data_IF_892138585916
#
_entry.id   IF_892138585916
#
_cell.length_a   1.000
_cell.length_b   1.000
_cell.length_c   1.000
_cell.angle_alpha   90.00
_cell.angle_beta   90.00
_cell.angle_gamma   90.00
#
_symmetry.space_group_name_H-M   'P 1'
#
loop_
_entity.id
_entity.type
_entity.pdbx_description
1 polymer ?
#
# COMPACT_ATOMS: atom_id res chain seq x y z
N UNK A 1 3.04 -5.39 -27.22
CA UNK A 1 3.30 -4.61 -26.57
C UNK A 1 3.00 -4.74 -24.70
N UNK A 2 3.36 -4.60 -23.78
CA UNK A 2 3.06 -4.49 -22.19
C UNK A 2 2.47 -3.02 -22.14
N UNK A 3 1.50 -2.62 -22.10
CA UNK A 3 0.78 -0.96 -21.76
C UNK A 3 1.39 -0.38 -20.55
N UNK A 4 0.98 0.63 -20.89
CA UNK A 4 1.64 1.46 -18.98
C UNK A 4 0.57 1.16 -17.86
N UNK A 5 -0.08 1.13 -18.06
CA UNK A 5 -1.26 -0.04 -17.17
C UNK A 5 -1.29 -0.98 -16.64
N UNK A 6 -0.53 -1.71 -17.71
CA UNK A 6 0.07 -3.54 -17.05
C UNK A 6 0.93 -3.29 -16.39
N UNK A 7 1.84 -2.46 -16.70
CA UNK A 7 2.97 -2.19 -15.64
C UNK A 7 3.28 -1.92 -14.22
N UNK A 8 2.16 -1.12 -14.40
CA UNK A 8 2.08 -0.05 -13.17
C UNK A 8 0.98 -1.49 -12.16
N UNK A 9 0.20 -2.08 -12.80
CA UNK A 9 -0.49 -3.47 -12.14
C UNK A 9 -0.02 -4.07 -11.57
N UNK A 10 1.06 -4.55 -12.39
CA UNK A 10 2.52 -5.38 -11.89
C UNK A 10 2.99 -4.76 -10.95
N UNK A 11 3.48 -3.84 -10.79
CA UNK A 11 4.60 -2.49 -9.73
C UNK A 11 4.04 -2.81 -8.72
N UNK A 12 2.91 -2.12 -8.73
CA UNK A 12 2.12 -1.69 -7.43
C UNK A 12 2.03 -2.73 -6.14
N UNK A 13 1.65 -3.91 -6.45
CA UNK A 13 1.53 -4.39 -5.64
C UNK A 13 2.68 -5.38 -4.71
N UNK A 14 4.04 -5.40 -6.36
CA UNK A 14 5.44 -5.58 -6.02
C UNK A 14 6.28 -4.70 -4.54
N UNK A 15 5.88 -3.33 -4.27
CA UNK A 15 6.62 -2.18 -3.92
C UNK A 15 5.33 -2.11 -2.55
N UNK A 16 3.98 -2.60 -2.68
CA UNK A 16 3.43 -2.12 -0.97
C UNK A 16 3.15 -3.36 -0.93
N UNK A 17 3.56 -4.74 -1.11
CA UNK A 17 3.17 -6.04 -0.81
C UNK A 17 1.26 -6.37 -0.45
N UNK A 18 0.26 -5.20 -1.22
CA UNK A 18 -1.19 -4.90 -1.49
C UNK A 18 -1.56 -5.87 -2.66
N UNK A 19 -2.33 -6.22 -2.48
CA UNK A 19 -2.79 -6.54 -3.78
C UNK A 19 -4.10 -5.72 -3.82
N UNK A 20 -3.89 -5.25 -5.39
CA UNK A 20 -4.70 -4.46 -5.95
C UNK A 20 -6.13 -4.20 -5.82
N UNK A 21 -6.72 -5.35 -5.37
CA UNK A 21 -7.93 -5.37 -4.69
C UNK A 21 -8.25 -4.80 -3.08
N UNK A 22 -7.02 -4.46 -2.74
CA UNK A 22 -7.22 -4.26 -0.66
C UNK A 22 -7.28 -2.72 -1.04
N UNK A 23 -6.66 -2.10 -2.10
CA UNK A 23 -6.53 -0.73 -1.72
C UNK A 23 -7.64 0.22 -1.98
N UNK A 24 -8.03 0.87 -1.16
CA UNK A 24 -8.97 2.25 -0.82
C UNK A 24 -9.51 3.42 -2.55
N UNK A 25 -10.24 3.54 -2.20
CA UNK A 25 -10.94 4.83 -3.59
C UNK A 25 -9.97 5.89 -3.20
N UNK A 26 -9.54 6.50 -1.90
CA UNK A 26 -9.13 7.58 -1.15
C UNK A 26 -7.68 6.87 -0.88
N UNK A 27 -6.07 7.92 -0.98
CA UNK A 27 -5.01 7.69 -1.24
C UNK A 27 -4.37 8.68 -0.22
N UNK A 28 -3.39 8.19 1.07
CA UNK A 28 -2.94 8.76 1.67
C UNK A 28 -1.43 8.96 1.42
N UNK A 29 -0.28 9.74 1.18
CA UNK A 29 0.95 9.26 0.92
C UNK A 29 1.44 9.85 2.23
N UNK A 30 2.58 9.20 2.82
CA UNK A 30 3.66 9.52 3.38
C UNK A 30 4.59 9.15 2.92
N UNK A 31 5.79 9.83 4.05
CA UNK A 31 7.27 9.80 3.12
C UNK A 31 8.50 8.78 4.98
N UNK A 32 7.07 8.85 5.31
CA UNK A 32 7.83 8.10 7.33
C UNK A 32 7.09 6.63 7.64
N UNK A 33 7.29 5.85 7.48
CA UNK A 33 6.89 4.49 7.69
C UNK A 33 5.96 4.21 9.02
N UNK A 34 6.76 5.25 10.05
CA UNK A 34 6.19 5.13 11.34
C UNK A 34 4.57 6.19 11.52
N UNK A 35 4.13 6.67 10.49
CA UNK A 35 2.66 7.07 10.04
C UNK A 35 1.56 5.93 9.68
N UNK A 36 2.79 4.94 8.67
CA UNK A 36 1.85 4.11 8.68
C UNK A 36 1.59 2.86 9.81
N UNK A 37 1.89 2.52 10.49
CA UNK A 37 2.27 2.14 11.70
C UNK A 37 1.67 2.44 12.51
N UNK A 38 1.33 3.79 12.87
CA UNK A 38 0.55 4.81 13.92
C UNK A 38 -0.91 4.74 13.30
N UNK A 39 -1.44 5.10 11.82
CA UNK A 39 -2.61 4.43 11.32
C UNK A 39 -3.27 3.16 11.32
N UNK A 40 -2.28 2.35 11.49
CA UNK A 40 -2.43 0.66 11.54
C UNK A 40 -2.71 0.57 12.63
N UNK A 41 -2.66 1.26 13.74
CA UNK A 41 -2.78 0.87 15.27
C UNK A 41 -3.97 1.78 15.48
N UNK A 42 -4.48 3.16 14.96
CA UNK A 42 -5.69 4.03 15.28
C UNK A 42 -6.76 3.35 14.64
N UNK A 43 -6.43 2.90 13.73
CA UNK A 43 -7.67 1.97 12.75
C UNK A 43 -7.58 0.67 13.06
N UNK A 44 -7.04 -0.03 14.02
CA UNK A 44 -7.29 -1.57 14.05
C UNK A 44 -6.62 -2.22 12.83
N UNK A 45 -6.41 -1.64 11.85
CA UNK A 45 -6.20 -2.76 10.59
C UNK A 45 -4.44 -3.10 10.16
N UNK A 46 -4.47 -4.02 9.60
CA UNK A 46 -2.95 -4.30 9.25
C UNK A 46 -2.30 -3.43 8.53
N UNK A 47 -0.75 -3.66 8.86
CA UNK A 47 0.23 -3.01 7.68
C UNK A 47 0.43 -3.98 7.20
N UNK A 48 0.37 -3.91 5.72
CA UNK A 48 0.89 -4.88 4.77
C UNK A 48 2.46 -4.44 3.93
N UNK A 49 2.69 -5.51 3.73
CA UNK A 49 4.47 -5.28 2.90
C UNK A 49 5.52 -5.06 3.95
N UNK A 50 5.49 -5.02 5.42
CA UNK A 50 6.62 -5.34 6.13
C UNK A 50 7.74 -5.61 5.43
N UNK A 51 8.72 -4.45 5.52
CA UNK A 51 10.22 -4.60 5.49
C UNK A 51 10.35 -4.38 3.28
N UNK A 52 9.17 -4.28 2.75
CA UNK A 52 9.39 -3.23 1.38
C UNK A 52 9.46 -1.82 1.39
N UNK A 53 10.00 -1.62 0.12
CA UNK A 53 10.00 0.29 0.27
C UNK A 53 8.95 1.10 0.30
N UNK A 54 7.49 -0.24 0.10
CA UNK A 54 6.33 0.84 0.35
C UNK A 54 5.06 0.23 1.21
N UNK A 55 5.72 0.12 2.36
CA UNK A 55 4.44 -0.44 3.11
C UNK A 55 3.04 0.85 3.16
N UNK A 56 1.83 -0.55 3.01
CA UNK A 56 0.90 -0.07 3.22
C UNK A 56 0.11 -0.34 4.42
N UNK A 57 -1.05 0.64 4.53
CA UNK A 57 -2.47 -0.04 5.40
C UNK A 57 -3.84 0.84 4.46
N UNK A 58 -4.98 0.06 4.88
CA UNK A 58 -6.13 0.39 4.64
C UNK A 58 -6.78 0.08 5.65
N UNK A 59 -7.94 1.37 6.02
CA UNK A 59 -8.83 0.97 6.79
C UNK A 59 -10.31 1.01 5.70
N UNK A 60 -10.82 -0.35 6.08
CA UNK A 60 -11.93 -0.62 5.52
C UNK A 60 -13.12 -0.27 6.62
#
# INVERSE_FOLDING_TARGET
MKTKIEIAKNWLPRYTGTSLEEFGNYFLLTNFNNYVTKFAEQFNCNVNGIGKPMQSATNN
#
